data_IF_737427143447
#
_entry.id   IF_737427143447
#
_cell.length_a   1.000
_cell.length_b   1.000
_cell.length_c   1.000
_cell.angle_alpha   90.00
_cell.angle_beta   90.00
_cell.angle_gamma   90.00
#
_symmetry.space_group_name_H-M   'P 1'
#
loop_
_entity.id
_entity.type
_entity.pdbx_description
1 polymer ?
#
# COMPACT_ATOMS: atom_id res chain seq x y z
N UNK A 1 12.80 -2.04 10.42
CA UNK A 1 14.32 -2.85 10.29
C UNK A 1 14.96 -1.65 9.20
N UNK A 2 14.72 -1.26 8.32
CA UNK A 2 15.81 -0.50 7.44
C UNK A 2 15.09 1.06 7.75
N UNK A 3 14.47 1.71 8.15
CA UNK A 3 14.15 2.86 8.48
C UNK A 3 15.09 3.91 8.55
N UNK A 4 15.30 5.07 7.67
CA UNK A 4 16.64 5.56 6.82
C UNK A 4 17.69 5.02 6.25
N UNK A 5 17.61 4.09 6.15
CA UNK A 5 18.51 3.39 5.87
C UNK A 5 19.42 3.75 4.39
N UNK A 6 20.85 3.55 4.19
CA UNK A 6 21.36 3.38 2.76
C UNK A 6 21.49 1.64 2.27
N UNK A 7 20.96 1.38 3.18
CA UNK A 7 21.13 -0.32 2.76
C UNK A 7 20.73 -0.73 1.31
N UNK A 8 21.60 -1.05 0.97
CA UNK A 8 21.13 -1.85 -0.81
C UNK A 8 21.53 -2.93 -1.21
N UNK A 9 21.55 -3.98 -0.13
CA UNK A 9 21.97 -5.56 -0.33
C UNK A 9 20.42 -6.04 -1.16
N UNK A 10 20.69 -7.25 -1.21
CA UNK A 10 19.76 -8.01 -2.22
C UNK A 10 19.30 -8.45 -1.07
N UNK A 11 18.08 -8.38 -0.64
CA UNK A 11 16.73 -9.27 0.09
C UNK A 11 15.61 -10.05 -0.76
N UNK A 12 15.65 -10.01 -1.74
CA UNK A 12 15.02 -10.72 -2.64
C UNK A 12 14.56 -12.16 -2.36
N UNK A 13 15.08 -12.84 -1.75
CA UNK A 13 15.46 -14.20 -1.53
C UNK A 13 15.16 -14.40 0.85
N UNK A 14 14.45 -12.99 0.70
CA UNK A 14 13.76 -13.23 2.28
C UNK A 14 12.92 -13.71 2.73
N UNK A 15 12.70 -15.16 3.23
CA UNK A 15 11.75 -15.71 3.98
C UNK A 15 10.44 -14.68 4.35
N UNK A 16 9.47 -13.70 4.52
CA UNK A 16 8.51 -13.23 4.59
C UNK A 16 7.51 -13.82 5.15
N UNK A 17 7.49 -14.79 5.00
CA UNK A 17 6.13 -15.97 5.47
C UNK A 17 5.15 -16.13 6.94
N UNK A 18 5.86 -15.83 7.75
CA UNK A 18 5.85 -16.18 9.31
C UNK A 18 5.71 -14.73 9.60
N UNK A 19 5.80 -13.37 9.43
CA UNK A 19 5.94 -11.65 9.62
C UNK A 19 4.56 -11.23 9.54
N UNK A 20 4.15 -11.03 11.04
CA UNK A 20 3.19 -10.26 11.14
C UNK A 20 3.16 -8.93 10.99
N UNK A 21 4.26 -7.94 11.27
CA UNK A 21 4.31 -6.83 11.27
C UNK A 21 5.43 -6.46 10.65
N UNK A 22 5.04 -5.40 9.42
CA UNK A 22 6.06 -4.88 8.51
C UNK A 22 6.05 -3.45 8.46
N UNK A 23 5.31 -2.81 9.73
CA UNK A 23 5.62 -1.44 9.89
C UNK A 23 6.57 -0.77 9.96
N UNK A 24 7.10 0.25 9.30
CA UNK A 24 8.20 0.70 9.09
C UNK A 24 9.58 0.34 8.61
N UNK A 25 8.72 -0.82 7.73
CA UNK A 25 10.48 -1.29 7.39
C UNK A 25 10.96 -0.56 6.20
N UNK A 26 10.77 -0.01 5.75
CA UNK A 26 11.09 1.22 4.46
C UNK A 26 11.13 2.39 5.05
N UNK A 27 11.13 3.11 5.62
CA UNK A 27 10.42 4.13 6.23
C UNK A 27 11.75 5.25 6.29
N UNK A 28 11.91 6.39 5.35
CA UNK A 28 12.16 7.55 4.78
C UNK A 28 13.67 6.82 4.18
N UNK A 29 13.39 5.53 3.42
CA UNK A 29 14.73 4.66 2.95
C UNK A 29 14.64 5.06 1.36
N UNK A 30 15.76 4.83 0.92
CA UNK A 30 16.11 4.42 -0.43
C UNK A 30 16.06 3.81 -0.93
N UNK A 31 15.29 3.09 -0.53
CA UNK A 31 15.07 1.25 -0.86
C UNK A 31 14.76 1.13 -2.44
N UNK A 32 15.73 0.18 -3.34
CA UNK A 32 15.52 -0.21 -4.44
C UNK A 32 15.65 -2.08 -4.85
N UNK A 33 15.59 -2.25 -3.51
CA UNK A 33 15.24 -3.99 -3.95
C UNK A 33 14.08 -4.45 -4.56
N UNK A 34 14.02 -5.66 -5.30
CA UNK A 34 12.96 -6.27 -5.56
C UNK A 34 12.15 -7.12 -4.47
N UNK A 35 11.60 -6.71 -4.33
CA UNK A 35 10.60 -7.72 -3.16
C UNK A 35 9.13 -8.19 -3.89
N UNK A 36 9.08 -8.39 -5.05
CA UNK A 36 7.75 -8.69 -5.66
C UNK A 36 7.54 -10.24 -5.67
N UNK A 37 8.77 -11.04 -5.06
CA UNK A 37 8.19 -12.75 -4.57
C UNK A 37 7.83 -12.92 -3.02
N UNK A 38 8.13 -11.66 -2.13
CA UNK A 38 7.43 -12.02 -0.31
C UNK A 38 6.06 -12.49 -0.61
N UNK A 39 5.70 -13.46 0.50
CA UNK A 39 5.07 -13.83 1.07
C UNK A 39 4.17 -13.24 1.66
N UNK A 40 3.72 -12.49 2.04
CA UNK A 40 3.28 -11.28 2.80
C UNK A 40 2.13 -11.57 3.27
N UNK A 41 1.33 -13.54 2.88
CA UNK A 41 0.08 -13.50 3.49
C UNK A 41 -0.58 -13.82 5.00
N UNK A 42 0.88 -13.26 5.72
CA UNK A 42 0.57 -13.89 7.32
C UNK A 42 0.26 -11.86 8.09
N UNK A 43 0.85 -10.65 6.81
CA UNK A 43 1.22 -9.55 7.68
C UNK A 43 -0.49 -9.12 8.13
N UNK A 44 -0.58 -8.03 9.15
CA UNK A 44 -1.63 -7.37 10.00
C UNK A 44 -1.20 -6.15 9.74
N UNK A 45 -0.02 -5.73 9.25
CA UNK A 45 -0.24 -4.20 9.78
C UNK A 45 1.67 -3.92 8.62
N UNK A 46 1.39 -2.91 8.11
CA UNK A 46 2.24 -2.50 7.38
C UNK A 46 2.21 -0.84 7.03
N UNK A 47 1.78 -0.26 8.38
CA UNK A 47 1.57 1.30 8.52
C UNK A 47 3.00 1.99 8.18
N UNK A 48 2.93 2.78 7.38
CA UNK A 48 4.40 3.85 6.87
C UNK A 48 5.36 3.00 6.48
N UNK A 49 5.03 1.77 5.78
CA UNK A 49 6.32 1.07 5.29
C UNK A 49 7.14 1.95 4.34
N UNK A 50 6.95 2.01 3.47
CA UNK A 50 7.01 2.79 2.64
C UNK A 50 7.31 4.52 2.55
N UNK A 51 6.09 4.91 3.80
CA UNK A 51 6.42 6.69 4.12
C UNK A 51 7.79 7.54 3.65
N UNK A 52 7.82 8.21 2.89
CA UNK A 52 8.68 9.19 2.75
C UNK A 52 10.10 8.09 1.77
N UNK A 53 10.05 7.45 1.15
CA UNK A 53 10.83 6.11 0.75
C UNK A 53 10.92 7.01 -0.83
N UNK A 54 12.05 7.43 -0.52
CA UNK A 54 12.68 8.44 -1.81
C UNK A 54 13.29 7.14 -2.63
N UNK A 55 12.69 5.65 -3.03
CA UNK A 55 13.42 5.22 -4.53
C UNK A 55 14.49 5.77 -5.40
N UNK A 56 15.75 5.44 -5.02
CA UNK A 56 16.69 6.06 -6.08
C UNK A 56 16.34 6.31 -7.47
N UNK A 57 16.92 7.93 -7.34
CA UNK A 57 16.49 8.93 -8.38
C UNK A 57 17.54 8.91 -9.23
N UNK A 58 17.53 7.49 -9.94
CA UNK A 58 18.78 7.63 -10.62
C UNK A 58 17.93 8.09 -11.91
N UNK A 59 18.36 9.23 -13.01
CA UNK A 59 18.40 9.74 -14.08
C UNK A 59 16.68 10.30 -14.40
N UNK A 60 15.70 10.96 -13.43
CA UNK A 60 14.32 11.29 -14.03
C UNK A 60 13.13 10.45 -13.62
N UNK A 61 13.47 8.92 -13.69
CA UNK A 61 12.53 7.53 -13.89
C UNK A 61 12.40 7.24 -12.60
N UNK A 62 10.73 7.48 -12.50
CA UNK A 62 10.27 6.90 -11.59
C UNK A 62 10.18 5.12 -11.69
N UNK A 63 10.87 4.72 -10.76
CA UNK A 63 10.96 3.17 -10.39
C UNK A 63 9.62 2.81 -10.20
N UNK A 64 9.07 1.44 -10.68
CA UNK A 64 8.48 0.87 -10.71
C UNK A 64 8.16 -0.22 -9.73
N UNK A 65 7.81 -0.48 -8.54
CA UNK A 65 7.62 -1.00 -7.36
C UNK A 65 6.58 -2.26 -8.00
N UNK A 66 6.95 -3.74 -8.67
CA UNK A 66 5.46 -4.33 -8.61
C UNK A 66 5.11 -5.26 -7.39
N UNK A 67 4.48 -4.69 -7.03
CA UNK A 67 3.45 -5.32 -5.29
C UNK A 67 2.48 -5.99 -5.98
N UNK A 68 1.66 -6.15 -7.13
CA UNK A 68 0.49 -6.70 -7.54
C UNK A 68 0.48 -8.58 -7.23
N UNK A 69 1.47 -9.05 -6.70
CA UNK A 69 1.58 -10.26 -6.25
C UNK A 69 1.03 -10.58 -5.41
N UNK A 70 1.80 -9.62 -4.42
CA UNK A 70 1.10 -9.74 -2.61
C UNK A 70 -0.59 -10.00 -2.47
N UNK A 71 -0.44 -11.19 -1.86
CA UNK A 71 -1.71 -11.48 -1.22
C UNK A 71 -1.83 -10.27 0.33
N UNK A 72 -2.23 -9.32 0.10
CA UNK A 72 -2.51 -8.60 1.19
C UNK A 72 -4.58 -8.61 1.89
N UNK A 73 -4.81 -10.02 1.74
CA UNK A 73 -5.80 -10.18 1.91
C UNK A 73 -6.51 -10.02 3.58
N UNK A 74 -5.17 -9.89 4.57
CA UNK A 74 -4.87 -10.03 5.59
C UNK A 74 -5.10 -9.01 6.55
N UNK A 75 -4.05 -8.11 5.73
CA UNK A 75 -3.32 -6.47 6.03
C UNK A 75 -4.95 -5.58 6.73
N UNK A 76 -4.81 -5.76 8.15
CA UNK A 76 -5.51 -4.98 8.68
C UNK A 76 -5.16 -3.12 8.43
N UNK A 77 -4.13 -2.93 8.27
CA UNK A 77 -3.40 -1.74 8.68
C UNK A 77 -2.25 -0.75 7.65
N UNK A 78 -2.66 -0.19 6.92
CA UNK A 78 -1.62 0.80 6.02
C UNK A 78 -1.61 2.29 6.17
N UNK A 79 -1.81 2.46 7.29
CA UNK A 79 -1.76 4.13 7.69
C UNK A 79 -0.59 4.65 6.82
N UNK A 80 -0.92 4.90 6.28
CA UNK A 80 0.68 5.93 5.26
C UNK A 80 1.47 5.52 4.95
N UNK A 81 1.37 4.14 4.28
CA UNK A 81 1.95 3.33 3.98
C UNK A 81 3.24 3.94 2.28
N UNK A 82 2.10 4.59 1.71
CA UNK A 82 2.86 5.41 0.72
C UNK A 82 3.26 6.94 0.38
N UNK A 83 2.77 7.28 2.31
CA UNK A 83 3.19 8.66 2.08
C UNK A 83 4.17 9.58 1.55
N UNK A 84 4.53 10.14 0.85
CA UNK A 84 5.24 11.21 0.44
C UNK A 84 6.48 10.61 -0.71
N UNK A 85 5.71 9.28 -0.87
CA UNK A 85 6.99 7.67 -1.54
C UNK A 85 7.23 8.39 -2.80
N UNK A 86 8.15 8.75 -3.35
CA UNK A 86 8.79 8.94 -4.84
C UNK A 86 8.64 7.97 -5.80
N UNK A 87 8.25 6.92 -5.63
CA UNK A 87 7.87 5.45 -6.15
C UNK A 87 6.68 5.32 -7.12
N UNK A 88 6.17 4.89 -7.88
CA UNK A 88 5.33 4.14 -8.29
C UNK A 88 5.37 2.81 -7.95
N UNK A 89 3.78 2.16 -7.29
CA UNK A 89 3.87 1.08 -6.61
C UNK A 89 2.73 0.08 -7.17
N UNK A 90 2.61 -1.02 -8.34
CA UNK A 90 1.91 -1.75 -8.63
C UNK A 90 0.90 -2.25 -7.29
N UNK A 91 -0.22 -1.57 -7.38
CA UNK A 91 -0.67 -2.38 -6.33
C UNK A 91 -2.62 -2.93 -6.73
N UNK A 92 -2.44 -3.06 -8.66
CA UNK A 92 -3.42 -3.31 -9.50
C UNK A 92 -4.64 -4.60 -9.01
N UNK A 93 -3.92 -5.30 -8.26
CA UNK A 93 -4.11 -6.73 -8.09
C UNK A 93 -4.72 -6.92 -6.64
N UNK A 94 -4.25 -6.27 -5.27
CA UNK A 94 -4.49 -6.65 -3.88
C UNK A 94 -6.17 -6.25 -4.10
N UNK A 95 -6.26 -7.44 -2.94
CA UNK A 95 -7.75 -7.57 -2.79
C UNK A 95 -7.56 -7.21 -0.72
N UNK A 96 -8.40 -6.36 -0.79
CA UNK A 96 -8.19 -5.37 0.42
C UNK A 96 -9.29 -5.60 1.07
N UNK A 97 -9.95 -7.35 1.82
CA UNK A 97 -10.78 -7.62 2.28
C UNK A 97 -10.90 -7.27 3.63
N UNK A 98 -9.46 -7.15 4.42
CA UNK A 98 -9.50 -6.32 5.66
C UNK A 98 -9.00 -5.46 6.53
N UNK A 99 -8.88 -4.15 5.58
CA UNK A 99 -8.37 -3.04 5.26
C UNK A 99 -9.23 -2.07 6.01
N UNK A 100 -8.71 -1.65 7.40
CA UNK A 100 -9.77 -0.31 7.88
C UNK A 100 -8.97 0.80 7.53
N UNK A 101 -7.62 1.40 7.05
CA UNK A 101 -7.40 2.48 6.74
C UNK A 101 -6.18 2.82 6.09
N UNK A 102 -7.43 2.12 4.70
CA UNK A 102 -6.44 2.17 3.60
C UNK A 102 -6.37 3.49 2.63
N UNK A 103 -7.41 4.40 3.44
CA UNK A 103 -7.75 5.62 2.22
C UNK A 103 -6.67 6.62 3.03
N UNK A 104 -5.86 6.05 4.20
CA UNK A 104 -4.92 7.18 4.79
C UNK A 104 -3.21 6.52 4.56
N UNK A 105 -3.21 5.88 3.19
CA UNK A 105 -1.91 5.63 2.38
C UNK A 105 -0.89 6.47 2.04
N UNK A 106 -1.55 7.58 2.03
CA UNK A 106 -1.04 9.05 1.27
C UNK A 106 -0.31 8.85 -0.12
N UNK A 107 -1.27 7.95 -1.02
CA UNK A 107 -1.37 8.02 -2.39
C UNK A 107 -2.23 9.21 -2.83
N UNK A 108 -0.93 10.20 -3.48
CA UNK A 108 -1.79 11.20 -3.97
C UNK A 108 -2.49 11.25 -4.89
N UNK A 109 -3.95 12.12 -4.83
CA UNK A 109 -5.21 11.90 -5.19
C UNK A 109 -5.80 11.39 -6.46
N UNK A 110 -4.75 11.29 -7.66
CA UNK A 110 -5.35 11.01 -9.13
C UNK A 110 -5.24 9.63 -9.84
N UNK A 111 -4.40 8.88 -9.18
CA UNK A 111 -4.27 7.69 -9.94
C UNK A 111 -5.10 6.62 -8.60
N UNK A 112 -4.82 6.29 -7.38
CA UNK A 112 -5.14 5.25 -6.64
C UNK A 112 -6.75 5.42 -6.09
N UNK A 113 -7.50 6.70 -6.76
CA UNK A 113 -9.13 6.90 -6.62
C UNK A 113 -9.73 6.46 -7.59
N UNK A 114 -9.28 6.06 -8.72
CA UNK A 114 -9.78 5.49 -9.87
C UNK A 114 -10.21 3.88 -9.77
N UNK A 115 -8.68 3.69 -9.14
CA UNK A 115 -8.60 1.92 -9.42
C UNK A 115 -9.37 1.51 -7.75
N UNK A 116 -9.61 2.19 -6.56
CA UNK A 116 -10.12 1.54 -5.74
C UNK A 116 -11.57 2.32 -6.03
N UNK A 117 -12.09 2.97 -6.50
CA UNK A 117 -13.47 2.77 -6.93
C UNK A 117 -13.87 2.10 -8.07
N UNK A 118 -12.90 1.69 -8.90
CA UNK A 118 -13.46 0.41 -9.89
C UNK A 118 -14.16 -0.44 -9.01
N UNK A 119 -12.98 -1.02 -7.70
CA UNK A 119 -12.86 -2.37 -7.26
C UNK A 119 -14.28 -2.51 -5.97
N UNK A 120 -14.69 -1.06 -5.37
CA UNK A 120 -15.52 -0.83 -4.63
C UNK A 120 -16.88 -0.48 -5.89
N UNK A 121 -17.22 0.18 -6.71
CA UNK A 121 -18.05 -0.30 -7.74
C UNK A 121 -18.28 -1.91 -8.25
N UNK A 122 -17.17 -2.33 -8.24
CA UNK A 122 -17.69 -3.58 -8.78
C UNK A 122 -18.96 -4.41 -7.64
N UNK A 123 -18.01 -4.06 -6.13
CA UNK A 123 -18.56 -4.77 -4.46
C UNK A 123 -20.31 -4.36 -4.81
N UNK A 124 -20.34 -2.97 -5.29
CA UNK A 124 -21.69 -2.35 -5.19
C UNK A 124 -22.70 -3.14 -6.68
N UNK A 125 -22.35 -3.42 -7.20
CA UNK A 125 -22.75 -4.06 -8.37
C UNK A 125 -23.25 -5.81 -7.70
N UNK A 126 -23.39 -6.15 -6.75
CA UNK A 126 -23.48 -7.48 -6.08
C UNK A 126 -24.20 -7.39 -4.79
N UNK A 127 -23.76 -6.10 -4.14
CA UNK A 127 -24.66 -6.00 -3.09
C UNK A 127 -25.71 -4.85 -3.13
N UNK A 128 -26.88 -4.67 -3.28
CA UNK A 128 -28.23 -3.81 -3.57
C UNK A 128 -28.76 -3.39 -1.84
N UNK A 129 -28.14 -3.66 -1.24
CA UNK A 129 -29.09 -4.00 -0.08
C UNK A 129 -28.44 -3.23 1.70
N UNK A 130 -27.74 -2.96 1.51
CA UNK A 130 -27.08 -1.68 3.03
C UNK A 130 -26.79 -0.39 3.21
N UNK A 131 -27.68 0.26 3.19
CA UNK A 131 -27.87 1.81 3.04
C UNK A 131 -26.99 2.92 4.13
N UNK A 132 -26.44 2.01 4.60
CA UNK A 132 -25.67 2.99 6.17
C UNK A 132 -24.07 3.35 5.95
N UNK A 133 -23.76 3.08 5.29
CA UNK A 133 -22.11 3.00 4.52
C UNK A 133 -21.83 4.69 3.89
N UNK A 134 -23.07 4.76 2.71
CA UNK A 134 -22.79 6.07 2.04
C UNK A 134 -23.02 7.27 2.77
N UNK A 135 -24.08 7.16 4.07
CA UNK A 135 -24.01 8.19 4.71
C UNK A 135 -23.12 8.93 5.43
N UNK A 136 -21.85 8.02 6.33
CA UNK A 136 -20.65 8.27 6.66
C UNK A 136 -19.79 8.60 5.52
N UNK A 137 -19.64 8.78 4.60
CA UNK A 137 -19.01 9.32 3.02
C UNK A 137 -19.81 10.66 2.83
N UNK A 138 -20.76 11.11 2.81
CA UNK A 138 -21.47 12.30 2.81
C UNK A 138 -20.45 13.21 3.89
N UNK A 139 -20.32 12.97 4.58
CA UNK A 139 -19.58 13.85 6.01
C UNK A 139 -18.35 14.60 5.76
N UNK A 140 -17.57 13.28 4.79
CA UNK A 140 -16.04 13.41 4.41
C UNK A 140 -15.71 14.80 3.04
N UNK A 141 -16.96 14.80 2.36
CA UNK A 141 -17.02 15.64 0.99
C UNK A 141 -16.80 17.13 1.44
N UNK A 142 -16.50 17.69 2.33
CA UNK A 142 -17.02 19.19 2.88
C UNK A 142 -15.70 19.51 3.75
N UNK A 143 -14.82 19.14 3.33
CA UNK A 143 -13.28 20.05 3.98
C UNK A 143 -11.85 19.38 2.46
N UNK A 144 -11.78 20.43 1.61
CA UNK A 144 -10.99 20.09 0.89
C UNK A 144 -11.45 20.28 -0.70
#
# INVERSE_FOLDING_TARGET
MFKNSKFNGDISKWDVSIVENMSEMFLESKFTADISNWNVCNVRTMASMFEDCKGGVEENKLKSVELSKWNVSRVVDFSRMFKNANSVFDVSKWKIDSAVNFFDTGLDCNEGFDFIKEQLNQKKTIDLNETDELEKLKGYVLIG
#
